data_IF_063630791334
#
_entry.id   IF_063630791334
#
_cell.length_a   1.000
_cell.length_b   1.000
_cell.length_c   1.000
_cell.angle_alpha   90.00
_cell.angle_beta   90.00
_cell.angle_gamma   90.00
#
_symmetry.space_group_name_H-M   'P 1'
#
loop_
_entity.id
_entity.type
_entity.pdbx_description
1 polymer ?
#
# COMPACT_ATOMS: atom_id res chain seq x y z
N UNK A 1 7.39 -18.44 -18.98
CA UNK A 1 6.74 -17.38 -17.78
C UNK A 1 7.46 -16.05 -17.86
N UNK A 2 6.70 -14.88 -18.68
CA UNK A 2 6.65 -13.93 -18.44
C UNK A 2 7.22 -12.69 -17.00
N UNK A 3 7.88 -12.50 -16.86
CA UNK A 3 8.28 -11.64 -14.75
C UNK A 3 8.01 -10.62 -15.02
N UNK A 4 7.94 -9.65 -16.42
CA UNK A 4 8.81 -7.92 -16.49
C UNK A 4 7.92 -7.07 -16.20
N UNK A 5 6.25 -7.75 -16.01
CA UNK A 5 5.34 -6.99 -15.70
C UNK A 5 5.18 -7.30 -14.25
N UNK A 6 5.34 -8.44 -13.43
CA UNK A 6 5.42 -8.96 -12.18
C UNK A 6 6.62 -7.76 -11.37
N UNK A 7 7.86 -7.81 -11.65
CA UNK A 7 8.78 -6.96 -11.36
C UNK A 7 8.84 -5.33 -10.99
N UNK A 8 8.31 -4.92 -11.59
CA UNK A 8 8.04 -3.34 -12.18
C UNK A 8 7.67 -2.36 -10.30
N UNK A 9 6.22 -3.45 -10.49
CA UNK A 9 5.15 -3.35 -9.38
C UNK A 9 5.70 -3.21 -7.63
N UNK A 10 6.18 -4.63 -7.81
CA UNK A 10 7.17 -4.91 -6.86
C UNK A 10 8.41 -4.10 -6.61
N UNK A 11 9.17 -3.19 -7.20
CA UNK A 11 10.32 -2.20 -7.72
C UNK A 11 9.66 -1.17 -6.42
N UNK A 12 8.57 -0.44 -7.06
CA UNK A 12 7.90 0.16 -6.47
C UNK A 12 7.07 0.13 -4.76
N UNK A 13 6.70 -1.08 -4.47
CA UNK A 13 6.68 -0.84 -3.39
C UNK A 13 7.43 -0.98 -2.23
N UNK A 14 8.90 -0.63 -2.73
CA UNK A 14 10.04 -0.75 -2.05
C UNK A 14 10.58 0.88 -1.65
N UNK A 15 9.69 1.91 -2.02
CA UNK A 15 9.97 3.06 -2.54
C UNK A 15 8.78 4.44 -1.48
N UNK A 16 9.26 4.22 -0.47
CA UNK A 16 8.31 4.64 0.72
C UNK A 16 7.46 6.74 0.02
N UNK A 17 8.56 6.99 -0.44
CA UNK A 17 8.45 8.45 -0.88
C UNK A 17 7.51 8.77 -2.36
N UNK A 18 7.14 7.23 -3.02
CA UNK A 18 6.74 7.31 -4.43
C UNK A 18 5.18 6.58 -4.11
N UNK A 19 4.40 6.91 -5.00
CA UNK A 19 3.24 6.36 -5.33
C UNK A 19 3.29 5.27 -6.22
N UNK A 20 3.10 3.91 -5.72
CA UNK A 20 3.46 2.52 -6.13
C UNK A 20 2.53 2.31 -7.66
N UNK A 21 1.29 3.29 -7.36
CA UNK A 21 0.31 2.95 -8.55
C UNK A 21 -0.95 2.00 -7.88
N UNK A 22 -1.69 1.40 -8.50
CA UNK A 22 -2.58 0.45 -8.43
C UNK A 22 -2.21 -0.68 -7.83
N UNK A 23 -2.93 -1.12 -6.91
CA UNK A 23 -2.51 -2.99 -5.91
C UNK A 23 -3.83 -3.99 -6.06
N UNK A 24 -3.02 -4.80 -6.05
CA UNK A 24 -4.07 -5.99 -5.54
C UNK A 24 -4.57 -5.98 -4.01
N UNK A 25 -5.10 -6.57 -3.61
CA UNK A 25 -5.16 -6.60 -1.90
C UNK A 25 -4.26 -7.56 -1.70
N UNK A 26 -3.39 -8.08 -1.86
CA UNK A 26 -2.28 -9.06 -2.13
C UNK A 26 -1.04 -8.02 -1.80
N UNK A 27 -1.23 -7.03 -2.63
CA UNK A 27 -0.10 -6.14 -2.40
C UNK A 27 -0.38 -5.34 -1.94
N UNK A 28 -1.08 -4.71 -1.48
CA UNK A 28 -1.54 -3.77 -0.49
C UNK A 28 -1.07 -4.67 0.84
N UNK A 29 -1.93 -5.85 1.07
CA UNK A 29 -1.07 -6.23 2.63
C UNK A 29 0.07 -6.42 2.72
N UNK A 30 1.31 -6.64 1.52
CA UNK A 30 2.83 -6.88 1.72
C UNK A 30 3.07 -5.43 2.12
N UNK A 31 2.52 -4.45 1.11
CA UNK A 31 3.33 -2.98 1.58
C UNK A 31 2.94 -2.66 2.73
N UNK A 32 1.47 -3.08 3.46
CA UNK A 32 1.82 -2.67 4.64
C UNK A 32 2.66 -3.28 5.92
N UNK A 33 3.04 -4.66 5.77
CA UNK A 33 4.19 -6.07 6.38
C UNK A 33 5.25 -5.07 5.73
N UNK A 34 5.57 -4.61 4.68
CA UNK A 34 7.35 -3.89 4.67
C UNK A 34 7.12 -2.16 4.83
N UNK A 35 6.67 -2.31 5.28
CA UNK A 35 6.36 -0.78 5.81
C UNK A 35 6.08 -0.56 7.05
N UNK A 36 5.96 -1.39 8.00
CA UNK A 36 5.41 -1.47 9.46
C UNK A 36 5.50 -0.79 10.67
N UNK A 37 7.00 -0.18 10.39
CA UNK A 37 7.51 0.80 11.08
C UNK A 37 7.17 2.28 10.40
N UNK A 38 6.78 2.63 9.27
CA UNK A 38 6.47 3.81 8.88
C UNK A 38 5.31 4.34 9.11
N UNK A 39 4.80 5.61 9.49
CA UNK A 39 3.15 6.02 9.54
C UNK A 39 2.55 6.58 8.20
N UNK A 40 1.17 6.07 7.99
CA UNK A 40 0.41 6.07 6.76
C UNK A 40 0.18 7.87 6.35
N UNK A 41 0.78 8.82 7.23
CA UNK A 41 0.83 10.41 6.81
C UNK A 41 2.58 10.25 5.84
N UNK A 42 3.39 9.44 6.25
CA UNK A 42 5.06 10.07 5.81
C UNK A 42 5.14 9.07 4.63
N UNK A 43 4.38 8.07 4.37
CA UNK A 43 4.88 7.08 3.42
C UNK A 43 3.91 6.67 2.49
N UNK A 44 3.59 7.12 1.04
CA UNK A 44 2.97 7.32 0.09
C UNK A 44 2.24 5.75 -0.38
N UNK A 45 3.66 4.73 -0.21
CA UNK A 45 3.00 3.15 -0.47
C UNK A 45 2.17 2.68 0.61
N UNK A 46 2.19 3.25 2.18
CA UNK A 46 1.55 2.51 3.20
C UNK A 46 0.25 3.61 2.82
N UNK A 47 0.15 4.84 2.47
CA UNK A 47 -1.32 5.43 2.15
C UNK A 47 -2.05 4.98 0.88
N UNK A 48 -1.30 4.67 -0.16
CA UNK A 48 -1.85 3.87 -1.26
C UNK A 48 -2.88 2.32 -0.66
N UNK A 49 -1.76 1.52 -0.07
CA UNK A 49 -2.09 0.27 0.67
C UNK A 49 -3.25 0.19 1.43
N UNK A 50 -2.88 1.47 2.06
CA UNK A 50 -4.56 1.35 3.41
C UNK A 50 -5.99 1.66 2.11
N UNK A 51 -5.81 2.65 1.32
CA UNK A 51 -6.67 3.10 0.16
C UNK A 51 -7.53 2.16 0.02
N UNK A 52 -6.58 1.21 -0.58
CA UNK A 52 -6.72 -0.04 -1.74
C UNK A 52 -7.45 -1.31 -0.45
N UNK A 53 -7.14 -0.99 0.74
CA UNK A 53 -7.62 -2.47 1.41
C UNK A 53 -9.03 -1.20 1.77
N UNK A 54 -9.09 -0.10 2.14
CA UNK A 54 -10.65 0.37 2.35
C UNK A 54 -11.76 -0.07 1.24
N UNK A 55 -10.77 0.69 0.10
CA UNK A 55 -11.98 0.63 -1.21
C UNK A 55 -12.44 -0.86 -1.44
N UNK A 56 -11.91 -1.91 -0.94
CA UNK A 56 -11.62 -3.55 -1.15
C UNK A 56 -12.90 -4.16 0.21
N UNK A 57 -12.74 -3.24 1.24
CA UNK A 57 -13.52 -3.51 2.50
C UNK A 57 -12.97 -4.34 3.35
N UNK A 58 -11.44 -4.66 2.96
CA UNK A 58 -10.46 -5.54 3.81
C UNK A 58 -9.68 -4.86 4.92
N UNK A 59 -10.60 -3.16 5.06
CA UNK A 59 -10.13 -2.51 6.13
C UNK A 59 -11.48 -1.73 6.45
N UNK A 60 -11.25 -1.55 7.62
CA UNK A 60 -12.45 -0.73 8.08
C UNK A 60 -11.25 0.63 9.13
N UNK A 61 -11.62 1.53 8.68
CA UNK A 61 -11.05 2.93 9.60
C UNK A 61 -11.77 3.24 10.95
N UNK A 62 -11.35 3.40 11.81
CA UNK A 62 -12.14 4.07 12.78
C UNK A 62 -12.68 5.43 12.49
N UNK A 63 -13.10 5.98 12.85
CA UNK A 63 -13.21 7.53 12.79
C UNK A 63 -12.65 8.49 12.99
N UNK A 64 -11.65 8.28 14.46
CA UNK A 64 -10.36 8.89 14.68
C UNK A 64 -9.22 8.98 13.74
N UNK A 65 -9.15 7.99 12.52
CA UNK A 65 -8.61 7.44 11.74
C UNK A 65 -9.05 8.39 10.27
N UNK A 66 -9.91 8.76 10.33
CA UNK A 66 -10.40 9.41 8.67
C UNK A 66 -9.90 10.92 8.88
N UNK A 67 -9.32 11.64 10.30
CA UNK A 67 -8.97 13.26 10.45
C UNK A 67 -7.34 12.90 10.42
N UNK A 68 -7.04 11.69 9.92
CA UNK A 68 -5.24 12.01 9.35
C UNK A 68 -4.91 12.20 8.04
#
# INVERSE_FOLDING_TARGET
>A
MQLTNLNMHVAGLLVCGSDPGVMTDEQAHAAMQLHIDCTVDQCLVRRRARTTLVESGKCVLDERALQL
#
